data_IF_011936199115
#
_entry.id   IF_011936199115
#
_cell.length_a   1.000
_cell.length_b   1.000
_cell.length_c   1.000
_cell.angle_alpha   90.00
_cell.angle_beta   90.00
_cell.angle_gamma   90.00
#
_symmetry.space_group_name_H-M   'P 1'
#
loop_
_entity.id
_entity.type
_entity.pdbx_description
1 polymer ?
#
# COMPACT_ATOMS: atom_id res chain seq x y z
N UNK A 1 1.58 -26.00 71.19
CA UNK A 1 0.82 -27.34 70.37
C UNK A 1 -0.61 -26.35 70.52
N UNK A 2 -1.00 -26.34 69.14
CA UNK A 2 -2.05 -26.89 68.85
C UNK A 2 -3.33 -25.93 69.22
N UNK A 3 -4.87 -25.80 68.59
CA UNK A 3 -4.99 -26.16 67.59
C UNK A 3 -6.39 -25.26 67.23
N UNK A 4 -7.04 -24.58 66.00
CA UNK A 4 -8.50 -24.32 65.55
C UNK A 4 -9.31 -23.83 66.54
N UNK A 5 -10.51 -22.90 66.44
CA UNK A 5 -10.98 -22.99 64.83
C UNK A 5 -11.53 -21.40 64.30
N UNK A 6 -11.38 -20.70 63.50
CA UNK A 6 -12.32 -21.06 62.26
C UNK A 6 -13.79 -20.58 62.70
N UNK A 7 -14.49 -19.62 61.75
CA UNK A 7 -15.06 -19.21 61.02
C UNK A 7 -15.65 -17.66 60.93
N UNK A 8 -15.28 -17.01 60.04
CA UNK A 8 -16.03 -15.61 59.73
C UNK A 8 -14.86 -15.29 58.73
N UNK A 9 -14.58 -15.79 57.22
CA UNK A 9 -14.33 -15.01 56.59
C UNK A 9 -14.48 -16.37 55.19
N UNK A 10 -15.58 -16.21 54.62
CA UNK A 10 -16.35 -16.33 53.18
C UNK A 10 -17.37 -15.54 52.93
N UNK A 11 -17.66 -15.55 51.48
CA UNK A 11 -18.36 -14.17 51.08
C UNK A 11 -18.33 -13.16 51.34
N UNK A 12 -17.03 -12.19 50.14
CA UNK A 12 -17.05 -11.68 49.57
C UNK A 12 -15.60 -11.25 48.69
N UNK A 13 -15.94 -12.23 48.26
CA UNK A 13 -14.75 -12.61 46.61
C UNK A 13 -14.80 -13.28 46.21
N UNK A 14 -16.43 -13.29 45.04
CA UNK A 14 -16.59 -13.93 44.24
C UNK A 14 -17.61 -13.67 43.31
N UNK A 15 -17.80 -12.37 43.27
CA UNK A 15 -18.35 -11.06 42.70
C UNK A 15 -18.08 -10.48 41.38
N UNK A 16 -16.79 -10.09 41.72
CA UNK A 16 -15.81 -8.89 41.14
C UNK A 16 -14.96 -9.57 39.85
N UNK A 17 -14.88 -10.90 39.44
CA UNK A 17 -14.51 -11.49 38.34
C UNK A 17 -15.11 -11.90 37.61
N UNK A 18 -16.79 -11.96 37.41
CA UNK A 18 -17.26 -12.43 36.46
C UNK A 18 -17.48 -11.28 35.20
N UNK A 19 -17.81 -9.76 36.14
CA UNK A 19 -18.04 -8.52 35.32
C UNK A 19 -16.42 -8.03 34.67
N UNK A 20 -15.85 -8.48 34.98
CA UNK A 20 -14.30 -8.16 34.29
C UNK A 20 -13.40 -9.04 33.01
N UNK A 21 -14.20 -10.27 32.66
CA UNK A 21 -13.94 -11.60 31.74
C UNK A 21 -15.21 -11.07 30.65
N UNK A 22 -16.44 -10.92 31.40
CA UNK A 22 -17.85 -10.26 30.08
C UNK A 22 -17.33 -9.04 29.19
N UNK A 23 -17.17 -8.10 30.01
CA UNK A 23 -16.25 -6.31 28.89
C UNK A 23 -15.65 -7.19 28.11
N UNK A 24 -14.27 -7.65 28.70
CA UNK A 24 -13.04 -7.51 27.83
C UNK A 24 -13.48 -8.99 26.81
N UNK A 25 -14.51 -9.66 26.90
CA UNK A 25 -15.00 -10.72 25.87
C UNK A 25 -15.80 -10.11 24.83
N UNK A 26 -16.63 -9.18 25.37
CA UNK A 26 -17.57 -8.03 24.44
C UNK A 26 -16.62 -6.92 23.49
N UNK A 27 -15.57 -6.85 24.38
CA UNK A 27 -15.17 -5.60 24.06
C UNK A 27 -13.91 -6.53 22.74
N UNK A 28 -13.46 -7.44 23.07
CA UNK A 28 -12.61 -8.25 21.71
C UNK A 28 -13.93 -8.68 20.86
N UNK A 29 -15.29 -9.41 21.31
CA UNK A 29 -16.24 -9.43 20.08
C UNK A 29 -16.78 -8.35 19.05
N UNK A 30 -16.68 -7.39 19.69
CA UNK A 30 -16.79 -6.08 19.06
C UNK A 30 -15.48 -5.35 18.10
N UNK A 31 -13.94 -5.38 19.19
CA UNK A 31 -13.21 -5.37 18.01
C UNK A 31 -12.92 -6.32 17.39
N UNK A 32 -13.24 -7.57 17.14
CA UNK A 32 -13.34 -8.61 16.21
C UNK A 32 -14.60 -8.79 15.42
N UNK A 33 -15.44 -8.32 15.82
CA UNK A 33 -16.70 -7.20 14.83
C UNK A 33 -16.38 -6.42 14.48
N UNK A 34 -15.54 -5.46 14.69
CA UNK A 34 -14.45 -4.44 13.76
C UNK A 34 -13.68 -4.54 13.07
N UNK A 35 -13.60 -6.26 12.84
CA UNK A 35 -12.34 -7.02 11.31
C UNK A 35 -13.64 -7.77 11.25
N UNK A 36 -14.71 -7.79 10.80
CA UNK A 36 -15.61 -8.71 9.91
C UNK A 36 -14.70 -7.89 8.68
N UNK A 37 -14.14 -8.82 8.17
CA UNK A 37 -13.89 -8.82 6.60
C UNK A 37 -15.26 -8.84 5.81
N UNK A 38 -15.53 -8.72 5.06
CA UNK A 38 -16.08 -8.04 3.73
C UNK A 38 -17.37 -7.84 4.42
N UNK A 39 -17.55 -6.42 3.87
CA UNK A 39 -19.17 -6.09 3.55
C UNK A 39 -19.22 -5.47 2.04
N UNK A 40 -18.15 -5.57 1.18
CA UNK A 40 -17.77 -5.08 0.12
C UNK A 40 -17.21 -5.72 -0.94
N UNK A 41 -18.32 -6.82 -1.35
CA UNK A 41 -17.23 -7.22 -2.72
C UNK A 41 -16.88 -6.74 -3.98
N UNK A 42 -16.12 -7.23 -4.71
CA UNK A 42 -15.99 -6.41 -6.17
C UNK A 42 -17.18 -5.76 -6.93
N UNK A 43 -18.00 -6.54 -6.92
CA UNK A 43 -19.27 -6.39 -7.53
C UNK A 43 -19.77 -5.24 -6.74
N UNK A 44 -20.01 -4.63 -5.54
CA UNK A 44 -20.37 -3.59 -4.90
C UNK A 44 -19.76 -2.74 -5.34
N UNK A 45 -18.17 -2.76 -5.35
CA UNK A 45 -17.12 -1.65 -5.48
C UNK A 45 -17.95 -1.08 -7.37
N UNK A 46 -17.84 -2.51 -7.58
CA UNK A 46 -18.15 -2.28 -9.55
C UNK A 46 -19.62 -0.81 -9.60
N UNK A 47 -20.50 -1.32 -8.19
CA UNK A 47 -22.00 -0.46 -8.43
C UNK A 47 -21.46 0.96 -8.47
N UNK A 48 -20.48 1.32 -7.17
CA UNK A 48 -20.28 2.63 -6.59
C UNK A 48 -19.27 3.34 -7.98
N UNK A 49 -18.65 2.43 -8.57
CA UNK A 49 -17.98 3.37 -9.86
C UNK A 49 -18.70 4.01 -10.89
N UNK A 50 -20.03 3.66 -10.68
CA UNK A 50 -21.63 4.01 -11.82
C UNK A 50 -21.42 5.85 -11.58
N UNK A 51 -21.25 5.95 -10.32
CA UNK A 51 -21.12 7.67 -10.03
C UNK A 51 -20.18 8.58 -10.61
N UNK A 52 -18.81 7.79 -11.30
CA UNK A 52 -17.82 8.86 -11.65
C UNK A 52 -18.19 8.59 -13.17
N UNK A 53 -19.02 7.89 -13.95
CA UNK A 53 -19.09 7.24 -15.43
C UNK A 53 -19.25 6.34 -15.74
N UNK A 54 -18.73 6.11 -16.85
CA UNK A 54 -19.39 4.75 -17.98
C UNK A 54 -17.96 3.96 -17.43
N UNK A 55 -17.82 3.15 -16.21
CA UNK A 55 -16.63 2.41 -15.81
C UNK A 55 -17.18 1.15 -15.42
N UNK A 56 -15.99 0.35 -16.22
CA UNK A 56 -16.25 -1.39 -16.12
C UNK A 56 -14.62 -1.78 -15.09
N UNK A 57 -15.84 -2.75 -14.32
CA UNK A 57 -14.96 -3.48 -13.61
C UNK A 57 -14.60 -4.48 -13.80
N UNK A 58 -13.82 -5.17 -14.26
CA UNK A 58 -12.84 -6.50 -15.07
C UNK A 58 -12.24 -7.25 -14.26
N UNK A 59 -12.30 -7.97 -13.58
CA UNK A 59 -12.06 -9.27 -12.74
C UNK A 59 -11.55 -10.47 -13.33
N UNK A 60 -10.08 -10.62 -13.88
CA UNK A 60 -9.52 -11.46 -14.21
C UNK A 60 -8.92 -13.02 -13.79
N UNK A 61 -8.97 -13.89 -13.76
CA UNK A 61 -8.17 -15.39 -13.18
C UNK A 61 -7.05 -15.27 -13.30
N UNK A 62 -7.37 -15.20 -15.02
CA UNK A 62 -5.14 -16.17 -15.65
C UNK A 62 -5.36 -15.25 -16.70
N UNK A 63 -4.58 -15.73 -17.82
CA UNK A 63 -4.07 -14.89 -19.28
C UNK A 63 -5.05 -14.98 -19.94
N UNK A 64 -6.02 -15.99 -20.07
CA UNK A 64 -6.95 -16.64 -21.41
C UNK A 64 -7.97 -15.19 -21.19
N UNK A 65 -8.50 -15.47 -19.69
CA UNK A 65 -9.33 -14.85 -19.08
C UNK A 65 -9.12 -13.16 -19.35
N UNK A 66 -8.25 -12.85 -19.03
CA UNK A 66 -7.60 -11.46 -19.53
C UNK A 66 -7.20 -11.06 -21.16
N UNK A 67 -6.91 -12.08 -21.59
CA UNK A 67 -6.60 -11.76 -23.23
C UNK A 67 -8.09 -11.43 -24.14
N UNK A 68 -9.25 -12.53 -23.66
CA UNK A 68 -10.22 -12.67 -24.06
C UNK A 68 -11.15 -11.59 -23.71
N UNK A 69 -10.94 -10.32 -22.52
CA UNK A 69 -11.50 -9.21 -22.54
C UNK A 69 -10.86 -8.31 -22.68
N UNK A 70 -9.17 -8.05 -23.29
CA UNK A 70 -8.84 -7.06 -24.36
C UNK A 70 -8.72 -7.19 -25.55
N UNK A 71 -9.35 -8.21 -26.28
CA UNK A 71 -9.90 -8.50 -27.40
C UNK A 71 -10.85 -7.91 -27.85
N UNK A 72 -12.39 -8.36 -26.85
CA UNK A 72 -13.52 -8.24 -26.42
C UNK A 72 -13.66 -6.17 -26.51
N UNK A 73 -12.52 -5.87 -26.35
CA UNK A 73 -12.63 -4.08 -25.87
C UNK A 73 -11.81 -3.55 -26.30
N UNK A 74 -10.39 -3.68 -26.70
CA UNK A 74 -9.74 -2.89 -27.70
C UNK A 74 -9.41 -3.99 -28.78
N UNK A 75 -9.78 -4.83 -29.00
CA UNK A 75 -8.96 -5.63 -30.15
C UNK A 75 -7.57 -5.95 -30.04
N UNK A 76 -7.16 -7.55 -29.91
CA UNK A 76 -5.83 -7.71 -29.97
C UNK A 76 -5.00 -7.50 -30.67
N UNK A 77 -5.56 -7.67 -32.34
CA UNK A 77 -4.51 -6.81 -33.65
C UNK A 77 -4.82 -5.02 -33.52
N UNK A 78 -4.93 -4.66 -32.60
CA UNK A 78 -4.55 -2.87 -32.67
C UNK A 78 -3.45 -3.38 -31.45
N UNK A 79 -3.39 -4.23 -30.93
CA UNK A 79 -1.53 -4.36 -29.89
C UNK A 79 -1.04 -4.46 -30.93
N UNK A 80 0.34 -4.02 -30.49
CA UNK A 80 1.41 -4.86 -31.52
C UNK A 80 2.40 -5.49 -30.45
N UNK A 81 1.97 -7.43 -30.87
CA UNK A 81 2.66 -8.12 -30.22
C UNK A 81 2.09 -8.15 -29.37
N UNK A 82 0.65 -9.12 -29.15
CA UNK A 82 0.26 -8.84 -27.47
C UNK A 82 0.71 -10.04 -27.16
N UNK A 83 0.98 -10.96 -27.90
CA UNK A 83 1.26 -12.39 -26.37
C UNK A 83 2.88 -11.95 -26.18
N UNK A 84 3.62 -11.16 -26.44
CA UNK A 84 4.92 -10.60 -25.71
C UNK A 84 4.21 -9.58 -25.00
N UNK A 85 3.47 -8.40 -24.60
CA UNK A 85 3.19 -7.37 -24.32
C UNK A 85 1.93 -8.07 -22.95
N UNK A 86 1.86 -8.92 -23.10
CA UNK A 86 0.80 -9.46 -21.80
C UNK A 86 1.76 -11.47 -21.51
N UNK A 87 2.76 -11.14 -21.60
CA UNK A 87 3.94 -12.27 -21.44
C UNK A 87 3.52 -12.51 -19.83
N UNK A 88 3.67 -11.63 -19.00
CA UNK A 88 3.75 -11.42 -17.79
C UNK A 88 2.17 -10.50 -17.83
N UNK A 89 1.49 -11.14 -16.65
CA UNK A 89 0.16 -10.59 -16.49
C UNK A 89 0.24 -9.15 -15.24
N UNK A 90 -0.36 -7.89 -15.29
CA UNK A 90 -0.37 -6.96 -14.48
C UNK A 90 -0.64 -7.79 -13.13
N UNK A 91 0.29 -6.96 -11.73
CA UNK A 91 0.01 -7.64 -10.43
C UNK A 91 -0.80 -6.42 -9.57
N UNK A 92 -1.02 -5.06 -10.06
CA UNK A 92 -2.38 -4.15 -9.63
C UNK A 92 -3.39 -4.36 -10.57
N UNK A 93 -4.10 -3.36 -10.04
CA UNK A 93 -4.93 -2.69 -10.96
C UNK A 93 -4.74 -1.99 -12.21
N UNK A 94 -5.12 -1.72 -12.84
CA UNK A 94 -4.52 -0.89 -14.16
C UNK A 94 -6.41 -0.88 -14.56
N UNK A 95 -5.82 0.96 -15.57
CA UNK A 95 -6.88 1.40 -16.70
C UNK A 95 -6.65 0.99 -17.74
N UNK A 96 -7.71 0.71 -18.78
CA UNK A 96 -7.22 0.45 -20.05
C UNK A 96 -8.47 1.82 -20.74
N UNK A 97 -8.20 2.85 -20.99
CA UNK A 97 -8.72 3.72 -21.67
C UNK A 97 -8.21 3.49 -23.77
N UNK A 98 -8.99 4.16 -24.29
CA UNK A 98 -8.03 4.47 -25.92
C UNK A 98 -9.38 3.93 -26.76
N UNK A 99 -9.38 4.12 -28.18
CA UNK A 99 -10.28 4.04 -29.39
C UNK A 99 -10.09 2.45 -29.84
N UNK A 100 -10.94 1.74 -30.32
CA UNK A 100 -11.06 0.81 -31.55
C UNK A 100 -11.59 1.30 -32.56
N UNK A 101 -10.84 0.93 -33.74
CA UNK A 101 -10.86 1.29 -34.99
C UNK A 101 -11.15 2.76 -35.25
N UNK A 102 -10.32 3.55 -34.50
CA UNK A 102 -10.40 5.15 -34.11
C UNK A 102 -11.14 5.64 -33.40
N UNK A 103 -12.58 5.17 -32.98
CA UNK A 103 -13.34 5.47 -32.45
C UNK A 103 -13.26 5.12 -30.78
N UNK A 104 -13.64 6.01 -29.91
CA UNK A 104 -13.43 5.84 -28.71
C UNK A 104 -14.01 4.66 -27.98
N UNK A 105 -13.55 3.82 -27.13
CA UNK A 105 -14.43 2.79 -26.20
C UNK A 105 -15.18 3.17 -25.44
N UNK A 106 -16.72 2.77 -25.58
CA UNK A 106 -17.74 3.22 -25.01
C UNK A 106 -17.62 3.92 -23.47
N UNK A 107 -16.85 2.54 -22.88
CA UNK A 107 -16.59 2.52 -21.47
C UNK A 107 -15.27 2.62 -21.33
N UNK A 108 -15.09 3.08 -19.72
CA UNK A 108 -13.35 2.87 -19.13
C UNK A 108 -13.66 1.43 -18.84
N UNK A 109 -12.60 0.78 -18.36
CA UNK A 109 -12.44 -0.39 -18.15
C UNK A 109 -10.90 -0.71 -17.04
N UNK A 110 -11.60 -0.91 -16.02
CA UNK A 110 -10.32 -1.22 -15.06
C UNK A 110 -10.33 -3.18 -14.55
N UNK A 111 -9.15 -3.26 -14.63
CA UNK A 111 -8.93 -4.62 -14.97
C UNK A 111 -7.85 -5.03 -13.64
N UNK A 112 -8.30 -5.72 -12.85
CA UNK A 112 -8.15 -6.56 -11.42
C UNK A 112 -7.77 -8.03 -11.74
N UNK A 113 -6.45 -8.39 -11.57
CA UNK A 113 -6.18 -9.40 -11.04
C UNK A 113 -7.13 -10.25 -9.95
N UNK A 114 -7.38 -11.29 -10.08
CA UNK A 114 -8.56 -12.03 -8.78
C UNK A 114 -7.77 -12.31 -7.57
N UNK A 115 -5.97 -12.68 -7.60
CA UNK A 115 -5.41 -12.99 -6.50
C UNK A 115 -5.45 -12.09 -5.53
N UNK A 116 -5.93 -10.43 -6.32
CA UNK A 116 -5.55 -9.28 -4.87
C UNK A 116 -6.90 -8.81 -5.07
N UNK A 117 -8.07 -9.45 -5.51
CA UNK A 117 -9.40 -8.42 -5.06
C UNK A 117 -9.73 -9.49 -3.40
N UNK A 118 -10.59 -8.36 -2.52
CA UNK A 118 -11.29 -8.56 -1.04
C UNK A 118 -11.96 -10.39 -0.99
N UNK A 119 -12.36 -10.81 -1.88
CA UNK A 119 -12.58 -12.18 -1.24
C UNK A 119 -11.85 -13.19 -1.81
N UNK A 120 -10.54 -13.22 -2.23
CA UNK A 120 -9.18 -13.81 -2.70
C UNK A 120 -8.60 -14.29 -0.71
N UNK A 121 -8.83 -13.35 -0.10
CA UNK A 121 -8.45 -13.06 1.20
C UNK A 121 -7.05 -12.71 1.57
N UNK A 122 -6.13 -12.33 0.38
CA UNK A 122 -5.25 -11.62 0.13
C UNK A 122 -4.99 -10.56 0.37
N UNK A 123 -4.16 -9.41 1.10
CA UNK A 123 -4.23 -8.11 1.01
C UNK A 123 -3.76 -7.64 0.09
N UNK A 124 -3.84 -6.53 -0.91
CA UNK A 124 -3.63 -6.02 -1.82
C UNK A 124 -2.23 -5.35 -1.66
N UNK A 125 -2.20 -4.75 -0.26
CA UNK A 125 -0.56 -3.92 -0.40
C UNK A 125 0.62 -5.48 -0.24
N UNK A 126 -0.19 -5.65 0.65
CA UNK A 126 0.82 -7.60 0.81
C UNK A 126 1.59 -8.07 -0.37
N UNK A 127 0.64 -7.94 -1.51
CA UNK A 127 0.67 -8.46 -2.77
C UNK A 127 1.75 -7.80 -4.03
N UNK A 128 1.23 -6.45 -3.53
CA UNK A 128 1.89 -5.57 -4.71
C UNK A 128 2.96 -4.79 -3.90
N UNK A 129 3.54 -4.95 -2.21
CA UNK A 129 4.85 -5.22 -2.11
C UNK A 129 5.99 -6.57 -1.79
N UNK A 130 4.88 -7.04 -2.75
CA UNK A 130 6.15 -8.64 -3.34
C UNK A 130 6.32 -9.29 -2.50
N UNK A 131 4.92 -9.22 -1.51
CA UNK A 131 5.14 -10.25 0.24
C UNK A 131 6.24 -10.16 0.66
N UNK A 132 7.16 -9.07 0.52
CA UNK A 132 8.76 -8.63 1.64
C UNK A 132 8.04 -8.77 2.88
N UNK A 133 6.80 -8.05 3.13
CA UNK A 133 6.73 -7.82 4.66
C UNK A 133 5.85 -8.86 5.53
N UNK A 134 5.50 -10.28 4.52
CA UNK A 134 4.75 -11.00 4.96
C UNK A 134 3.32 -11.31 4.32
N UNK A 135 2.20 -11.97 4.33
CA UNK A 135 0.66 -12.00 3.28
C UNK A 135 0.06 -11.14 4.37
N UNK A 136 0.29 -10.61 5.59
CA UNK A 136 -0.66 -10.15 6.29
C UNK A 136 0.05 -8.83 7.10
N UNK A 137 -0.43 -7.47 6.20
CA UNK A 137 0.30 -6.22 7.28
C UNK A 137 -0.83 -5.62 8.10
N UNK A 138 0.04 -4.96 9.17
CA UNK A 138 -1.00 -3.93 10.03
C UNK A 138 -0.96 -2.87 9.04
N UNK A 139 -2.70 -1.97 9.59
CA UNK A 139 -3.39 -1.40 9.16
C UNK A 139 -3.97 -0.26 9.82
N UNK A 140 -3.61 0.89 9.81
CA UNK A 140 -4.34 1.76 10.55
C UNK A 140 -6.06 1.78 10.03
N UNK A 141 -6.55 2.00 8.75
CA UNK A 141 -7.54 1.32 8.41
C UNK A 141 -7.87 0.28 8.23
N UNK A 142 -7.96 -0.70 7.13
CA UNK A 142 -8.66 -1.82 6.72
C UNK A 142 -7.76 -2.05 5.33
N UNK A 143 -7.56 -3.66 4.81
CA UNK A 143 -7.53 -4.22 3.76
C UNK A 143 -8.33 -4.12 2.97
N UNK A 144 -9.34 -3.36 3.20
CA UNK A 144 -10.44 -3.50 2.36
C UNK A 144 -10.82 -1.91 2.00
N UNK A 145 -10.22 -0.87 2.81
CA UNK A 145 -10.53 0.78 2.07
C UNK A 145 -8.96 1.05 2.13
N UNK A 146 -7.86 0.22 1.48
CA UNK A 146 -6.46 0.21 0.78
C UNK A 146 -6.87 -0.29 -0.54
N UNK A 147 -8.11 -1.83 -0.54
CA UNK A 147 -8.41 -2.20 -1.78
C UNK A 147 -8.90 -0.90 -2.81
N UNK A 148 -9.65 -0.45 -1.85
CA UNK A 148 -11.09 0.77 -2.44
C UNK A 148 -10.58 1.90 -2.99
N UNK A 149 -9.35 2.41 -2.06
CA UNK A 149 -8.23 3.91 -2.55
C UNK A 149 -7.47 3.27 -4.20
N UNK A 150 -6.89 1.90 -4.62
CA UNK A 150 -6.40 1.27 -5.22
C UNK A 150 -7.19 1.69 -6.66
N UNK A 151 -8.71 1.04 -6.58
CA UNK A 151 -9.81 1.11 -7.25
C UNK A 151 -10.18 2.23 -7.60
N UNK A 152 -9.98 3.61 -6.87
CA UNK A 152 -10.37 4.44 -7.25
C UNK A 152 -9.38 5.40 -8.16
N UNK A 153 -8.16 5.16 -7.07
CA UNK A 153 -7.10 5.48 -8.33
C UNK A 153 -7.31 5.42 -9.67
N UNK A 154 -7.50 4.56 -9.98
CA UNK A 154 -7.61 3.62 -11.13
C UNK A 154 -8.92 4.83 -12.36
N UNK A 155 -10.05 5.12 -11.13
CA UNK A 155 -11.26 5.47 -11.17
C UNK A 155 -10.56 7.10 -12.04
N UNK A 156 -9.49 7.92 -11.29
CA UNK A 156 -9.04 8.72 -11.79
C UNK A 156 -8.24 9.01 -13.21
N UNK A 157 -7.64 7.51 -13.83
CA UNK A 157 -7.10 7.66 -14.90
C UNK A 157 -8.28 7.15 -16.11
N UNK A 158 -9.66 7.05 -15.73
CA UNK A 158 -10.41 7.17 -16.62
C UNK A 158 -10.93 8.31 -16.88
N UNK A 159 -10.39 9.50 -16.61
CA UNK A 159 -10.59 10.58 -17.41
C UNK A 159 -9.77 10.99 -18.31
N UNK A 160 -10.41 11.85 -19.34
CA UNK A 160 -9.76 11.99 -20.40
C UNK A 160 -8.35 13.22 -20.40
N UNK A 161 -8.16 14.21 -19.25
CA UNK A 161 -7.16 15.08 -18.55
C UNK A 161 -6.28 13.91 -18.47
N UNK A 162 -5.67 12.94 -18.14
CA UNK A 162 -5.19 11.50 -17.65
C UNK A 162 -5.15 10.22 -18.54
N UNK A 163 -4.21 11.21 -19.58
CA UNK A 163 -3.17 10.24 -20.47
C UNK A 163 -2.27 9.75 -20.53
N UNK A 164 -1.47 8.84 -20.27
CA UNK A 164 -0.02 8.62 -20.00
C UNK A 164 1.30 9.08 -21.14
N UNK A 165 1.60 10.28 -20.76
CA UNK A 165 2.84 10.66 -21.35
C UNK A 165 4.30 10.12 -20.88
N UNK A 166 5.08 11.05 -20.71
CA UNK A 166 6.57 11.24 -20.32
C UNK A 166 6.40 11.23 -19.11
N UNK A 167 7.43 10.04 -18.39
CA UNK A 167 7.53 10.25 -17.13
C UNK A 167 7.09 11.18 -16.12
N UNK A 168 7.42 12.48 -16.03
CA UNK A 168 7.26 13.30 -15.27
C UNK A 168 5.60 13.89 -15.84
N UNK A 169 5.06 14.00 -16.85
CA UNK A 169 3.68 14.06 -16.94
C UNK A 169 2.83 13.17 -16.21
N UNK A 170 3.28 11.99 -16.59
CA UNK A 170 2.22 10.35 -15.54
C UNK A 170 2.58 10.69 -13.64
N UNK A 171 3.85 11.45 -13.71
CA UNK A 171 4.00 11.56 -12.21
C UNK A 171 2.71 12.49 -11.64
N UNK A 172 2.76 13.06 -12.08
CA UNK A 172 1.77 14.25 -12.02
C UNK A 172 -0.10 13.54 -12.06
N UNK A 173 -0.33 12.77 -12.83
CA UNK A 173 -1.19 12.15 -13.28
C UNK A 173 -1.10 11.10 -11.77
N UNK A 174 0.13 10.33 -11.43
CA UNK A 174 0.02 9.38 -10.42
C UNK A 174 -0.55 9.94 -9.16
N UNK A 175 0.49 11.09 -8.52
CA UNK A 175 -0.08 11.90 -7.46
C UNK A 175 -1.55 12.41 -7.53
N UNK A 176 -2.58 12.72 -8.77
CA UNK A 176 -3.62 13.18 -8.61
C UNK A 176 -4.60 12.12 -8.61
N UNK A 177 -4.18 10.93 -9.03
CA UNK A 177 -5.15 9.81 -8.94
C UNK A 177 -5.13 9.26 -7.38
N UNK A 178 -4.01 9.36 -6.88
CA UNK A 178 -4.18 9.39 -5.25
C UNK A 178 -4.93 10.35 -4.16
N UNK A 179 -4.57 11.43 -4.63
CA UNK A 179 -5.20 12.26 -4.07
C UNK A 179 -6.34 12.50 -4.31
N UNK A 180 -7.26 11.95 -5.55
CA UNK A 180 -8.95 11.83 -6.04
C UNK A 180 -9.34 11.03 -5.22
N UNK A 181 -8.58 9.84 -5.07
CA UNK A 181 -8.95 8.31 -4.15
C UNK A 181 -9.13 8.75 -2.86
N UNK A 182 -8.01 9.69 -2.30
CA UNK A 182 -8.18 9.81 -0.88
C UNK A 182 -9.37 10.96 -0.65
N UNK A 183 -9.50 11.93 -1.60
CA UNK A 183 -10.73 12.14 -0.75
C UNK A 183 -11.87 12.12 -1.30
N UNK A 184 -12.38 11.06 -1.81
CA UNK A 184 -13.15 10.21 -2.32
C UNK A 184 -13.83 9.54 -1.06
N UNK A 185 -12.84 8.82 -0.33
CA UNK A 185 -13.14 7.77 0.25
C UNK A 185 -12.28 8.20 1.90
N UNK A 186 -11.78 9.37 1.95
CA UNK A 186 -11.48 10.28 3.26
C UNK A 186 -12.63 10.44 4.14
N UNK A 187 -13.31 9.84 5.65
CA UNK A 187 -14.04 10.48 6.61
C UNK A 187 -13.39 11.06 7.40
N UNK A 188 -14.16 12.19 8.29
CA UNK A 188 -13.46 12.97 9.66
C UNK A 188 -13.00 12.03 10.21
N UNK A 189 -13.31 10.88 10.75
CA UNK A 189 -13.08 9.73 11.43
C UNK A 189 -11.78 8.86 11.12
N UNK A 190 -11.90 8.58 10.01
CA UNK A 190 -10.62 7.83 9.00
C UNK A 190 -9.41 8.63 8.42
N UNK A 191 -9.72 9.84 8.42
CA UNK A 191 -9.32 10.80 7.21
C UNK A 191 -7.56 10.17 7.71
N UNK A 192 -6.99 10.59 9.05
CA UNK A 192 -5.47 10.30 9.16
C UNK A 192 -5.13 9.26 9.07
N UNK A 193 -5.43 8.29 9.38
CA UNK A 193 -5.48 6.89 9.31
C UNK A 193 -5.55 6.37 7.78
N UNK A 194 -6.15 6.95 6.91
CA UNK A 194 -6.25 6.44 5.39
C UNK A 194 -4.92 7.11 4.63
N UNK A 195 -4.88 8.54 5.19
CA UNK A 195 -3.55 9.00 4.91
C UNK A 195 -2.29 8.45 5.15
N UNK A 196 -2.07 7.96 6.33
CA UNK A 196 -0.66 7.40 6.75
C UNK A 196 -0.58 6.07 6.06
N UNK A 197 -1.69 5.29 5.74
CA UNK A 197 -1.46 3.82 5.13
C UNK A 197 -1.20 4.16 3.65
N UNK A 198 -1.60 5.21 2.99
CA UNK A 198 -1.51 5.64 1.60
C UNK A 198 -0.02 5.89 1.48
N UNK A 199 0.28 6.57 2.14
CA UNK A 199 1.48 7.65 2.30
C UNK A 199 2.68 6.71 2.54
N UNK A 200 2.32 5.37 3.34
CA UNK A 200 3.58 4.44 3.60
C UNK A 200 3.76 3.55 2.86
N UNK A 201 2.74 3.02 1.94
CA UNK A 201 2.31 2.58 0.88
C UNK A 201 3.36 3.01 -0.04
N UNK A 202 3.05 4.36 -0.64
CA UNK A 202 3.76 4.86 -1.98
C UNK A 202 5.09 5.44 -1.29
N UNK A 203 5.42 5.27 -0.05
CA UNK A 203 6.39 5.73 0.21
C UNK A 203 7.76 4.54 -0.01
N UNK A 204 7.50 3.26 0.35
CA UNK A 204 7.67 1.70 0.54
C UNK A 204 7.94 1.67 -1.06
N UNK A 205 6.96 2.03 -1.79
CA UNK A 205 7.08 1.65 -3.44
C UNK A 205 8.22 2.47 -4.18
N UNK A 206 7.93 3.43 -3.91
CA UNK A 206 8.69 4.78 -4.52
C UNK A 206 10.09 4.24 -4.21
N UNK A 207 10.40 3.60 -2.72
CA UNK A 207 11.88 3.69 -2.98
C UNK A 207 12.25 2.71 -3.11
N UNK A 208 11.44 1.27 -3.11
CA UNK A 208 11.77 0.04 -3.49
C UNK A 208 12.04 -0.46 -4.77
N UNK A 209 10.62 0.01 -5.78
CA UNK A 209 10.83 -1.26 -7.10
C UNK A 209 9.79 -0.22 -7.90
N UNK A 210 8.91 1.11 -7.24
CA UNK A 210 7.96 1.55 -8.97
C UNK A 210 8.75 1.97 -10.17
N UNK A 211 8.82 1.56 -10.74
CA UNK A 211 8.61 2.85 -11.90
C UNK A 211 8.40 4.39 -11.43
N UNK A 212 9.23 5.38 -12.54
CA UNK A 212 9.51 6.81 -12.04
C UNK A 212 8.47 7.68 -12.61
N UNK A 213 7.34 7.47 -12.94
CA UNK A 213 6.19 8.27 -12.67
C UNK A 213 5.04 7.94 -11.70
N UNK A 214 5.61 6.81 -10.71
CA UNK A 214 4.86 5.81 -9.56
C UNK A 214 6.01 6.30 -8.19
N UNK A 215 6.72 7.31 -8.56
CA UNK A 215 7.78 7.89 -7.22
C UNK A 215 6.81 9.43 -6.53
N UNK A 216 6.03 8.85 -6.44
CA UNK A 216 4.99 10.29 -5.81
C UNK A 216 5.08 10.52 -3.91
N UNK A 217 5.69 9.76 -3.51
CA UNK A 217 5.45 9.13 -1.84
C UNK A 217 5.69 10.57 -1.63
N UNK A 218 6.79 11.68 -1.70
CA UNK A 218 6.81 12.95 -0.78
C UNK A 218 5.65 13.96 -1.33
N UNK A 219 5.75 14.19 -2.44
CA UNK A 219 4.78 14.96 -2.99
C UNK A 219 3.42 14.39 -2.52
N UNK A 220 3.41 13.53 -2.10
CA UNK A 220 1.61 12.82 -1.71
C UNK A 220 1.45 13.45 0.20
N UNK A 221 2.91 12.79 0.41
CA UNK A 221 3.16 12.96 2.33
C UNK A 221 2.58 14.67 1.94
N UNK A 222 3.40 15.39 1.68
CA UNK A 222 2.93 17.00 1.83
C UNK A 222 1.74 17.09 1.20
N UNK A 223 0.90 16.80 0.48
CA UNK A 223 -0.07 17.17 0.22
C UNK A 223 -1.15 16.59 1.14
N UNK A 224 -0.96 15.84 1.78
CA UNK A 224 -1.97 15.22 2.45
C UNK A 224 -1.56 15.60 4.15
N UNK A 225 -0.34 15.92 4.14
CA UNK A 225 -0.18 16.47 5.33
C UNK A 225 -0.49 17.92 5.59
N UNK A 226 -1.08 18.68 6.20
CA UNK A 226 -1.68 19.51 6.99
C UNK A 226 -0.64 21.49 7.37
N UNK A 227 1.23 20.32 7.45
CA UNK A 227 1.67 20.95 7.80
C UNK A 227 3.14 21.07 6.56
N UNK A 228 2.93 20.13 5.64
CA UNK A 228 3.89 20.32 4.45
C UNK A 228 3.32 20.70 2.77
N UNK A 229 1.98 21.26 2.78
CA UNK A 229 1.78 21.42 1.66
C UNK A 229 2.54 22.77 0.72
N UNK A 230 3.44 23.41 1.57
CA UNK A 230 4.09 24.88 0.63
C UNK A 230 5.47 23.87 0.29
N UNK A 231 5.82 22.64 0.56
CA UNK A 231 6.64 21.35 0.75
C UNK A 231 6.68 20.71 -0.87
N UNK A 232 6.06 20.90 -1.48
CA UNK A 232 5.65 19.79 -2.69
C UNK A 232 7.60 19.92 -3.56
N UNK A 233 8.15 18.59 -4.23
CA UNK A 233 9.31 19.33 -4.40
C UNK A 233 9.01 19.19 -5.77
N UNK A 234 10.18 19.86 -6.37
CA UNK A 234 9.92 19.56 -7.98
C UNK A 234 10.14 17.76 -8.60
N UNK A 235 9.40 17.46 -9.21
CA UNK A 235 8.89 16.27 -9.64
C UNK A 235 10.35 15.50 -9.96
N UNK A 236 11.06 16.32 -10.60
CA UNK A 236 11.95 15.52 -11.12
C UNK A 236 13.64 15.35 -10.09
N UNK A 237 13.63 16.30 -9.40
CA UNK A 237 14.13 16.08 -8.13
C UNK A 237 13.70 14.73 -7.35
N UNK A 238 12.35 15.26 -6.95
CA UNK A 238 12.06 13.74 -6.10
C UNK A 238 11.99 12.00 -6.83
N UNK A 239 11.91 12.06 -7.92
CA UNK A 239 12.48 11.04 -8.53
C UNK A 239 13.60 10.63 -8.51
N UNK A 240 14.24 11.59 -8.77
CA UNK A 240 15.81 11.45 -8.06
C UNK A 240 16.38 11.19 -6.76
N UNK A 241 15.59 11.42 -6.22
CA UNK A 241 15.93 11.47 -4.86
C UNK A 241 15.61 9.70 -3.93
N UNK A 242 14.57 9.56 -4.92
CA UNK A 242 13.97 8.08 -5.08
C UNK A 242 14.73 6.76 -5.42
N UNK A 243 15.39 7.39 -6.92
CA UNK A 243 16.09 6.75 -7.21
C UNK A 243 17.60 6.63 -6.29
N UNK A 244 17.93 7.37 -6.41
CA UNK A 244 19.21 7.88 -5.90
C UNK A 244 19.30 6.90 -3.76
N UNK A 245 18.05 7.07 -3.60
CA UNK A 245 17.87 6.06 -2.12
C UNK A 245 17.60 4.64 -2.53
N UNK A 246 17.14 4.29 -3.37
CA UNK A 246 17.26 3.01 -4.01
C UNK A 246 18.51 2.06 -4.16
N UNK A 247 19.41 3.03 -4.92
CA UNK A 247 20.57 2.63 -5.60
C UNK A 247 21.32 2.55 -3.78
N UNK A 248 20.91 3.62 -2.97
CA UNK A 248 21.95 3.51 -1.55
C UNK A 248 21.27 1.94 -0.87
N UNK A 249 20.19 2.01 -0.75
CA UNK A 249 19.86 0.97 0.08
C UNK A 249 20.12 -0.65 -0.49
N UNK A 250 19.62 -0.83 -1.59
CA UNK A 250 20.56 -1.93 -2.60
C UNK A 250 22.26 -2.12 -2.35
N UNK A 251 22.93 -1.00 -2.10
CA UNK A 251 24.37 -1.04 -2.06
C UNK A 251 24.42 -1.85 -0.67
N UNK A 252 23.87 -1.06 0.34
CA UNK A 252 24.01 -1.47 1.78
C UNK A 252 23.39 -2.59 1.87
N UNK A 253 22.65 -2.79 1.63
CA UNK A 253 21.69 -4.33 1.71
C UNK A 253 22.66 -5.52 0.72
N UNK A 254 23.75 -5.19 0.00
CA UNK A 254 24.66 -6.64 -0.92
C UNK A 254 25.75 -6.15 0.19
N UNK A 255 26.37 -4.87 0.85
CA UNK A 255 27.76 -4.92 1.84
C UNK A 255 27.14 -5.87 3.13
N UNK A 256 26.05 -5.74 3.76
CA UNK A 256 25.72 -6.80 4.57
C UNK A 256 25.39 -7.88 4.44
N UNK A 257 25.22 -8.11 3.17
CA UNK A 257 25.35 -9.66 2.38
C UNK A 257 26.12 -10.39 2.22
N UNK A 258 27.63 -9.75 2.64
CA UNK A 258 28.86 -10.22 2.67
C UNK A 258 28.95 -10.51 0.80
N UNK A 259 28.15 -9.92 -0.17
CA UNK A 259 28.39 -10.06 -1.64
C UNK A 259 27.17 -11.26 -2.38
N UNK A 260 26.04 -11.90 -1.08
CA UNK A 260 25.46 -12.92 -1.40
C UNK A 260 24.35 -11.92 -1.95
N UNK A 261 23.07 -12.33 -2.65
CA UNK A 261 21.95 -12.09 -2.98
C UNK A 261 21.30 -11.32 -1.54
N UNK A 262 21.00 -10.36 -1.28
CA UNK A 262 20.33 -10.15 -0.08
C UNK A 262 18.76 -10.57 -0.25
N UNK A 263 18.45 -10.93 1.02
CA UNK A 263 17.46 -11.58 1.26
C UNK A 263 16.60 -10.23 1.31
N UNK A 264 14.81 -9.95 2.14
CA UNK A 264 14.27 -9.03 2.94
C UNK A 264 14.94 -9.01 3.85
N UNK A 265 15.74 -9.44 4.57
CA UNK A 265 15.84 -9.37 5.98
C UNK A 265 17.27 -8.43 5.78
N UNK A 266 18.26 -8.90 4.93
CA UNK A 266 19.31 -7.69 4.69
C UNK A 266 18.30 -6.13 4.26
N UNK A 267 17.56 -5.90 3.28
CA UNK A 267 17.49 -5.22 3.07
C UNK A 267 16.68 -4.41 4.19
N UNK A 268 15.51 -4.68 5.23
CA UNK A 268 14.94 -4.05 6.10
C UNK A 268 15.84 -3.11 6.64
N UNK A 269 17.13 -4.87 7.56
CA UNK A 269 18.35 -4.21 7.99
C UNK A 269 19.09 -2.60 7.46
N UNK A 270 19.24 -2.69 6.01
CA UNK A 270 20.22 -1.85 5.02
C UNK A 270 19.19 -0.63 5.45
N UNK A 271 17.74 -0.74 5.33
CA UNK A 271 16.94 1.17 5.39
C UNK A 271 17.25 1.38 6.91
N UNK A 272 17.09 0.53 8.27
CA UNK A 272 17.03 0.55 9.54
C UNK A 272 18.89 1.35 9.54
N UNK A 273 19.77 0.64 8.95
CA UNK A 273 21.02 1.10 8.97
C UNK A 273 21.34 2.65 8.64
N UNK A 274 20.54 2.96 7.15
CA UNK A 274 20.64 4.41 6.67
C UNK A 274 19.60 5.49 7.86
N UNK A 275 18.91 4.79 7.95
CA UNK A 275 17.85 5.68 8.37
C UNK A 275 18.94 6.32 9.81
N UNK A 276 19.57 5.24 10.77
CA UNK A 276 20.43 5.46 11.75
C UNK A 276 21.37 6.94 11.53
N UNK A 277 22.15 6.32 10.17
CA UNK A 277 23.11 7.16 9.12
C UNK A 277 22.53 8.70 9.26
N UNK A 278 21.60 8.74 8.88
CA UNK A 278 20.72 10.21 8.03
C UNK A 278 20.30 10.84 9.74
N UNK A 279 19.62 10.23 10.88
CA UNK A 279 19.35 10.90 11.92
C UNK A 279 21.07 11.24 12.73
N UNK A 280 21.83 10.72 12.63
CA UNK A 280 23.32 11.05 13.53
C UNK A 280 23.76 12.03 12.43
N UNK A 281 23.58 12.34 11.01
CA UNK A 281 24.15 13.43 10.68
C UNK A 281 25.39 12.94 9.38
N UNK A 282 25.38 11.78 9.68
CA UNK A 282 26.40 10.86 8.69
C UNK A 282 26.47 10.38 7.45
N UNK A 283 25.11 10.73 7.07
CA UNK A 283 25.00 10.14 5.96
C UNK A 283 25.49 11.15 4.28
N UNK A 284 26.31 10.09 3.46
CA UNK A 284 26.76 10.76 2.34
C UNK A 284 25.39 10.90 1.63
N UNK A 285 25.15 11.52 1.56
CA UNK A 285 24.39 12.81 0.51
C UNK A 285 24.48 14.19 0.06
N UNK A 286 23.89 14.34 -1.18
CA UNK A 286 24.10 15.83 -1.73
C UNK A 286 22.41 16.31 -1.82
N UNK A 287 21.44 15.32 -1.43
CA UNK A 287 20.03 15.70 -1.51
C UNK A 287 19.47 15.27 -0.29
N UNK A 288 19.40 16.36 0.70
CA UNK A 288 18.58 16.25 2.00
C UNK A 288 17.15 15.57 2.18
N UNK A 289 16.52 15.50 1.27
CA UNK A 289 15.40 14.49 0.83
C UNK A 289 15.69 13.05 1.39
N UNK A 290 17.04 12.37 0.63
CA UNK A 290 17.15 11.30 0.95
C UNK A 290 17.06 10.95 1.91
N UNK A 291 17.69 11.67 3.15
CA UNK A 291 17.61 11.41 4.83
C UNK A 291 15.94 11.14 5.10
N UNK A 292 15.03 12.09 4.26
CA UNK A 292 14.17 12.21 4.85
C UNK A 292 12.87 10.46 4.27
N UNK A 293 13.12 10.46 3.25
CA UNK A 293 12.92 9.33 2.91
C UNK A 293 12.88 8.15 3.23
N UNK A 294 14.24 7.86 3.95
CA UNK A 294 14.86 6.82 4.45
C UNK A 294 14.27 6.64 5.83
N UNK A 295 13.66 7.99 6.69
CA UNK A 295 13.13 8.13 7.64
C UNK A 295 11.86 7.41 7.39
N UNK A 296 11.09 8.34 6.94
CA UNK A 296 9.62 7.70 6.32
C UNK A 296 9.23 6.60 5.95
N UNK A 297 10.43 5.93 5.00
CA UNK A 297 10.44 4.49 4.64
C UNK A 297 10.38 3.29 5.94
N UNK A 298 11.83 3.61 6.98
CA UNK A 298 11.49 2.68 8.12
C UNK A 298 10.67 2.51 8.92
N UNK A 299 9.84 4.09 9.02
CA UNK A 299 8.71 4.25 10.21
C UNK A 299 7.40 4.12 9.02
N UNK A 300 7.15 3.43 7.96
CA UNK A 300 6.48 2.66 7.28
C UNK A 300 6.81 0.99 7.17
N UNK A 301 7.10 0.87 7.52
CA UNK A 301 7.81 -0.75 7.13
C UNK A 301 7.91 -0.92 8.97
N UNK A 302 7.68 -0.13 9.51
CA UNK A 302 7.71 -0.38 11.53
C UNK A 302 6.14 -0.42 11.89
N UNK A 303 5.51 0.22 10.96
CA UNK A 303 4.10 0.44 10.71
C UNK A 303 3.32 -0.96 10.19
N UNK A 304 3.44 -1.26 8.86
CA UNK A 304 3.08 -2.75 7.93
C UNK A 304 3.19 -3.97 8.68
N UNK A 305 4.88 -4.30 9.11
CA UNK A 305 5.30 -5.04 9.39
C UNK A 305 6.14 -5.01 10.92
N UNK A 306 5.45 -4.87 11.95
CA UNK A 306 5.89 -4.36 13.26
C UNK A 306 7.05 -5.35 13.94
N UNK A 307 6.75 -6.89 13.57
CA UNK A 307 7.22 -7.94 14.21
C UNK A 307 8.61 -7.81 13.18
N UNK A 308 8.38 -7.49 11.74
CA UNK A 308 9.68 -8.15 11.00
C UNK A 308 10.82 -6.75 11.54
N UNK A 309 10.13 -5.81 11.56
CA UNK A 309 10.49 -4.38 11.70
C UNK A 309 11.88 -5.01 13.40
N UNK A 310 10.80 -5.41 13.82
CA UNK A 310 12.00 -5.29 15.20
C UNK A 310 13.01 -6.69 15.67
N UNK A 311 12.38 -7.55 14.17
CA UNK A 311 13.68 -8.54 14.29
C UNK A 311 15.11 -7.98 13.89
N UNK A 312 14.71 -7.00 13.27
CA UNK A 312 16.23 -6.33 12.79
C UNK A 312 16.79 -5.76 13.18
N UNK A 313 15.08 -4.43 14.23
CA UNK A 313 16.13 -3.34 14.90
C UNK A 313 16.74 -3.77 15.76
N UNK A 314 17.17 -4.76 16.46
CA UNK A 314 17.77 -5.31 17.65
C UNK A 314 19.42 -6.34 16.78
N UNK A 315 20.26 -5.46 16.72
CA UNK A 315 21.72 -5.68 16.34
C UNK A 315 21.89 -6.96 17.35
N UNK A 316 22.05 -8.11 16.44
CA UNK A 316 23.00 -8.57 17.50
C UNK A 316 24.23 -8.56 17.79
N UNK A 317 24.59 -8.76 18.73
CA UNK A 317 26.41 -8.06 18.80
C UNK A 317 27.03 -9.25 18.12
N UNK A 318 28.11 -8.41 17.76
CA UNK A 318 29.20 -8.98 16.79
C UNK A 318 29.97 -9.77 18.36
#
# INVERSE_FOLDING_TARGET
MNRFHLSLITILMTASLACAVTVSAQAQAQAQARLTVSDRTTDSIAAELLQFGDIDLFVFANRAAFLARMDETLGLGNIRDPDATFASLPRSPFTVTGRKNGKPIASCQIFVPANITPESGNEIFAQLMRGWFGPHLSYETSAGLTYRWLIYHEVRHCKPDHFGDEDVKSHNDELNADLFAFDQLATPENRAALARDIIGFRIITSALFADKSHMTGLSLKYALDPEGRDQNPDKAEEIAAFVNTRQMIGNQARAIAAQATPTSLELIRAITELREKSEAGTLQSNDPRMGEILIELDDAIARFAPRLHASVATRRPD
#
